data_IF_764319728227
#
_entry.id   IF_764319728227
#
_cell.length_a   1.000
_cell.length_b   1.000
_cell.length_c   1.000
_cell.angle_alpha   90.00
_cell.angle_beta   90.00
_cell.angle_gamma   90.00
#
_symmetry.space_group_name_H-M   'P 1'
#
loop_
_entity.id
_entity.type
_entity.pdbx_description
1 polymer ?
#
# COMPACT_ATOMS: atom_id res chain seq x y z
N UNK A 1 6.24 8.89 25.50
CA UNK A 1 7.24 9.49 24.56
C UNK A 1 8.51 8.89 24.50
N UNK A 2 8.67 8.45 23.75
CA UNK A 2 9.78 7.69 23.31
C UNK A 2 11.34 8.29 24.04
N UNK A 3 12.40 7.35 24.51
CA UNK A 3 13.61 7.60 25.07
C UNK A 3 14.60 8.25 24.42
N UNK A 4 14.54 7.99 22.75
CA UNK A 4 15.37 9.02 21.94
C UNK A 4 14.97 10.32 22.28
N UNK A 5 13.91 10.76 21.95
CA UNK A 5 13.43 12.25 21.71
C UNK A 5 13.54 12.56 23.40
N UNK A 6 12.88 12.27 24.33
CA UNK A 6 13.59 12.68 25.52
C UNK A 6 14.94 12.83 26.15
N UNK A 7 16.42 12.17 25.44
CA UNK A 7 17.28 12.72 25.64
C UNK A 7 17.93 13.44 24.77
N UNK A 8 17.34 13.94 23.41
CA UNK A 8 17.37 14.49 22.35
C UNK A 8 16.10 15.53 21.88
N UNK A 9 16.05 16.67 22.71
CA UNK A 9 15.24 17.10 22.69
C UNK A 9 14.73 18.18 21.49
N UNK A 10 16.21 18.19 20.61
CA UNK A 10 16.12 18.89 19.57
C UNK A 10 15.88 18.42 18.28
N UNK A 11 15.63 17.02 18.33
CA UNK A 11 15.40 15.91 17.61
C UNK A 11 14.52 15.81 16.78
N UNK A 12 14.70 16.04 15.30
CA UNK A 12 13.57 15.98 14.69
C UNK A 12 12.71 14.86 14.69
N UNK A 13 13.69 13.84 13.91
CA UNK A 13 13.20 12.36 13.40
C UNK A 13 14.67 11.41 14.21
N UNK A 14 14.35 10.09 13.98
CA UNK A 14 15.10 9.06 13.95
C UNK A 14 14.89 7.92 13.50
N UNK A 15 16.03 6.92 13.08
CA UNK A 15 15.84 5.85 11.73
C UNK A 15 15.57 4.81 12.91
N UNK A 16 14.98 3.50 12.67
CA UNK A 16 15.09 2.36 13.62
C UNK A 16 15.10 1.09 12.89
N UNK A 17 16.07 0.73 13.07
CA UNK A 17 15.75 -0.56 12.10
C UNK A 17 15.53 -1.82 12.51
N UNK A 18 15.11 -2.94 11.96
CA UNK A 18 14.28 -4.05 12.63
C UNK A 18 15.23 -4.80 13.71
N UNK A 19 16.27 -4.82 14.00
CA UNK A 19 17.06 -4.95 15.18
C UNK A 19 16.46 -4.36 16.66
N UNK A 20 16.26 -3.05 16.17
CA UNK A 20 16.04 -2.33 17.63
C UNK A 20 16.63 -0.96 18.04
N UNK A 21 17.95 -1.36 17.02
CA UNK A 21 18.62 -0.43 16.87
C UNK A 21 18.33 1.08 16.77
N UNK A 22 18.32 2.35 17.22
CA UNK A 22 18.20 3.45 16.77
C UNK A 22 19.39 4.50 16.01
N UNK A 23 19.22 4.92 15.35
CA UNK A 23 20.24 6.18 14.60
C UNK A 23 19.63 7.53 14.47
N UNK A 24 20.59 8.45 14.27
CA UNK A 24 20.15 9.95 14.30
C UNK A 24 20.04 9.85 12.44
N UNK A 25 21.50 9.22 12.13
CA UNK A 25 21.61 9.78 10.82
C UNK A 25 20.82 8.32 9.72
N UNK A 26 20.19 8.79 8.86
CA UNK A 26 19.09 7.63 7.96
C UNK A 26 20.86 7.07 7.22
N UNK A 27 21.84 7.58 6.72
CA UNK A 27 22.86 6.85 6.49
C UNK A 27 23.48 5.83 7.18
N UNK A 28 23.46 6.15 8.37
CA UNK A 28 23.89 4.50 9.09
C UNK A 28 23.20 3.85 9.57
N UNK A 29 21.72 3.90 9.71
CA UNK A 29 20.69 3.24 9.72
C UNK A 29 20.21 2.41 8.14
N UNK A 30 20.50 2.96 7.22
CA UNK A 30 20.66 1.95 5.76
C UNK A 30 21.99 1.16 5.62
N UNK A 31 22.82 1.34 6.27
CA UNK A 31 24.21 0.85 6.01
C UNK A 31 23.97 -0.76 6.85
N UNK A 32 23.53 -0.32 8.44
CA UNK A 32 23.25 -1.55 9.23
C UNK A 32 22.32 -2.29 8.83
N UNK A 33 20.73 -1.58 8.45
CA UNK A 33 19.87 -2.56 8.02
C UNK A 33 20.09 -3.51 6.84
N UNK A 34 21.28 -2.81 5.60
CA UNK A 34 21.91 -3.92 4.81
C UNK A 34 22.52 -4.90 5.49
N UNK A 35 23.29 -5.29 6.10
CA UNK A 35 23.24 -6.41 7.18
C UNK A 35 22.58 -7.03 8.11
N UNK A 36 21.62 -6.65 7.54
CA UNK A 36 20.52 -7.29 8.56
C UNK A 36 19.48 -8.60 7.61
N UNK A 37 19.20 -9.62 8.40
CA UNK A 37 18.27 -10.40 7.20
C UNK A 37 16.96 -9.63 7.20
N UNK A 38 16.18 -8.67 7.90
CA UNK A 38 15.65 -7.87 7.53
C UNK A 38 16.27 -6.36 8.19
N UNK A 39 15.77 -5.86 6.50
CA UNK A 39 16.18 -4.23 6.18
C UNK A 39 15.35 -3.30 6.40
N UNK A 40 14.44 -3.76 6.92
CA UNK A 40 13.25 -2.60 7.03
C UNK A 40 13.92 -1.17 8.13
N UNK A 41 13.41 0.17 7.95
CA UNK A 41 13.99 0.75 8.64
C UNK A 41 12.83 1.92 8.72
N UNK A 42 12.23 1.88 10.23
CA UNK A 42 11.64 2.85 10.79
C UNK A 42 11.88 3.70 10.94
N UNK A 43 11.57 5.37 10.42
CA UNK A 43 11.66 6.25 10.45
C UNK A 43 10.69 7.10 11.84
N UNK A 44 10.91 7.57 12.88
CA UNK A 44 10.25 7.98 13.77
C UNK A 44 10.03 9.54 13.36
N UNK A 45 9.55 10.22 13.74
CA UNK A 45 9.43 11.97 13.55
C UNK A 45 8.69 12.22 14.83
N UNK A 46 9.15 13.23 15.56
CA UNK A 46 8.91 13.97 16.81
C UNK A 46 7.36 14.60 16.50
N UNK A 47 7.07 14.72 15.39
CA UNK A 47 5.58 15.06 15.17
C UNK A 47 4.78 14.23 15.00
N UNK A 48 4.60 12.61 14.85
CA UNK A 48 4.20 11.64 14.21
C UNK A 48 4.04 11.16 16.13
N UNK A 49 4.52 11.21 17.14
CA UNK A 49 3.84 11.08 18.44
C UNK A 49 3.22 12.06 19.31
N UNK A 50 2.95 13.54 18.52
CA UNK A 50 1.79 14.20 18.85
C UNK A 50 0.44 13.51 18.16
N UNK A 51 0.23 12.63 17.42
CA UNK A 51 -0.66 12.42 16.82
C UNK A 51 -0.79 10.62 16.65
N UNK A 52 -1.88 10.09 17.67
CA UNK A 52 -1.42 9.04 17.88
C UNK A 52 -2.87 8.45 16.30
N UNK A 53 -2.38 7.43 15.34
CA UNK A 53 -2.95 6.81 13.97
C UNK A 53 -2.55 7.45 12.95
N UNK A 54 -2.07 6.51 11.84
CA UNK A 54 -2.52 6.95 10.55
C UNK A 54 -1.11 7.72 10.11
N UNK A 55 0.09 7.24 9.93
CA UNK A 55 0.78 6.97 8.83
C UNK A 55 1.77 5.83 8.07
N UNK A 56 0.97 4.99 7.11
CA UNK A 56 1.81 4.16 6.62
C UNK A 56 2.78 4.63 5.88
N UNK A 57 3.70 4.28 5.15
CA UNK A 57 4.49 4.83 4.32
C UNK A 57 5.91 5.03 4.38
N UNK A 58 6.90 4.16 4.05
CA UNK A 58 8.34 4.23 3.47
C UNK A 58 8.67 3.03 3.18
N UNK A 59 8.67 1.73 2.44
CA UNK A 59 9.50 1.55 1.50
C UNK A 59 7.92 0.87 -0.02
N UNK A 60 7.85 1.36 -0.67
CA UNK A 60 7.58 0.65 -2.02
C UNK A 60 7.77 1.56 -2.71
N UNK A 61 9.18 1.61 -3.80
CA UNK A 61 8.60 2.65 -5.03
C UNK A 61 7.74 2.27 -5.79
N UNK A 62 6.62 3.32 -5.53
CA UNK A 62 5.58 3.35 -6.32
C UNK A 62 6.48 4.22 -7.49
N UNK A 63 6.56 3.13 -8.82
CA UNK A 63 7.06 3.60 -9.85
C UNK A 63 5.42 4.03 -10.67
N UNK A 64 5.07 5.05 -11.16
CA UNK A 64 3.64 5.50 -11.79
C UNK A 64 3.59 4.51 -12.41
N UNK A 65 2.28 3.58 -11.43
CA UNK A 65 1.78 1.95 -12.27
C UNK A 65 1.12 2.63 -13.65
N UNK A 66 1.49 1.51 -14.70
CA UNK A 66 1.10 2.00 -16.19
C UNK A 66 -0.32 1.84 -16.18
N UNK A 67 -0.88 2.09 -17.20
CA UNK A 67 -2.33 1.94 -17.25
C UNK A 67 -2.33 0.40 -17.43
N UNK A 68 -1.34 -0.22 -18.52
CA UNK A 68 -1.11 -1.68 -18.52
C UNK A 68 -1.36 -2.72 -16.96
N UNK A 69 -0.73 -2.12 -16.29
CA UNK A 69 -0.67 -3.02 -14.88
C UNK A 69 -2.17 -2.54 -14.18
N UNK A 70 -2.68 -1.59 -13.93
CA UNK A 70 -4.14 -0.92 -13.58
C UNK A 70 -5.10 -1.64 -14.41
N UNK A 71 -5.27 -2.32 -15.61
CA UNK A 71 -5.98 -2.92 -16.68
C UNK A 71 -5.78 -4.81 -16.22
N UNK A 72 -4.58 -5.01 -16.05
CA UNK A 72 -4.09 -6.22 -14.96
C UNK A 72 -4.70 -6.49 -14.08
N UNK A 73 -4.67 -5.80 -13.06
CA UNK A 73 -5.61 -5.90 -11.89
C UNK A 73 -7.24 -5.82 -11.90
N UNK A 74 -7.64 -4.82 -12.60
CA UNK A 74 -8.97 -4.39 -13.23
C UNK A 74 -9.52 -6.09 -13.78
N UNK A 75 -8.71 -7.28 -14.37
CA UNK A 75 -8.97 -8.07 -15.01
C UNK A 75 -8.67 -9.71 -13.93
N UNK A 76 -8.05 -9.22 -12.68
CA UNK A 76 -7.83 -9.86 -12.22
C UNK A 76 -9.01 -10.06 -10.58
N UNK A 77 -9.54 -8.72 -10.80
CA UNK A 77 -10.58 -8.48 -9.79
C UNK A 77 -11.51 -9.59 -10.12
N UNK A 78 -12.14 -10.04 -8.81
CA UNK A 78 -13.46 -11.19 -8.80
C UNK A 78 -14.45 -10.59 -8.51
N UNK A 79 -14.16 -8.58 -7.59
CA UNK A 79 -15.54 -8.74 -6.84
C UNK A 79 -15.79 -7.07 -7.51
N UNK A 80 -16.84 -6.63 -7.68
CA UNK A 80 -17.03 -5.24 -7.79
C UNK A 80 -16.71 -4.15 -6.70
N UNK A 81 -16.10 -4.55 -5.27
CA UNK A 81 -15.87 -3.54 -4.72
C UNK A 81 -14.61 -2.99 -5.55
N UNK A 82 -13.54 -4.53 -5.56
CA UNK A 82 -12.12 -4.22 -6.21
C UNK A 82 -12.62 -3.22 -7.26
N UNK A 83 -13.27 -3.38 -8.21
CA UNK A 83 -13.07 -2.65 -9.42
C UNK A 83 -13.31 -1.19 -9.05
N UNK A 84 -14.56 -0.59 -8.10
CA UNK A 84 -14.86 0.94 -7.77
C UNK A 84 -13.38 1.35 -6.95
N UNK A 85 -12.71 0.75 -6.73
CA UNK A 85 -10.86 1.58 -6.73
C UNK A 85 -10.62 1.98 -8.12
N UNK A 86 -10.98 1.82 -9.33
CA UNK A 86 -10.92 2.18 -10.11
C UNK A 86 -11.37 2.76 -11.01
N UNK A 87 -12.25 3.18 -10.71
CA UNK A 87 -13.82 4.33 -11.43
C UNK A 87 -13.16 5.52 -10.64
N UNK A 88 -12.24 5.97 -9.90
CA UNK A 88 -11.47 7.80 -10.31
C UNK A 88 -10.40 7.37 -11.26
N UNK A 89 -10.19 6.89 -12.36
CA UNK A 89 -9.71 6.85 -13.44
C UNK A 89 -10.25 7.35 -14.40
N UNK A 90 -8.90 8.67 -14.65
CA UNK A 90 -9.46 9.20 -16.20
C UNK A 90 -9.10 8.26 -17.51
N UNK A 91 -8.05 7.68 -17.57
CA UNK A 91 -7.60 7.15 -18.48
C UNK A 91 -8.78 6.13 -19.37
N UNK A 92 -9.22 6.10 -20.53
CA UNK A 92 -9.45 5.56 -21.53
C UNK A 92 -9.37 4.12 -21.32
N UNK A 93 -8.37 3.45 -21.64
CA UNK A 93 -8.00 2.19 -21.41
C UNK A 93 -8.39 1.07 -20.22
N UNK A 94 -8.07 2.18 -19.16
CA UNK A 94 -9.03 1.72 -17.80
C UNK A 94 -10.16 1.81 -17.40
N UNK A 95 -11.19 2.62 -17.90
CA UNK A 95 -12.43 2.93 -18.27
C UNK A 95 -12.58 1.80 -18.81
N UNK A 96 -12.19 1.60 -19.85
CA UNK A 96 -12.70 0.31 -21.13
C UNK A 96 -13.03 -0.85 -20.38
N UNK A 97 -11.73 -1.29 -19.80
CA UNK A 97 -11.44 -2.51 -18.90
C UNK A 97 -11.77 -2.49 -17.58
N UNK A 98 -12.94 -2.10 -16.90
CA UNK A 98 -13.31 -1.89 -15.99
C UNK A 98 -14.62 -2.17 -16.53
N UNK A 99 -15.13 -1.43 -17.60
CA UNK A 99 -16.59 -1.83 -17.70
C UNK A 99 -16.93 -2.89 -18.43
N UNK A 100 -15.91 -3.12 -19.17
CA UNK A 100 -15.86 -4.86 -19.73
C UNK A 100 -15.73 -6.33 -18.58
N UNK A 101 -14.87 -5.42 -17.54
CA UNK A 101 -14.58 -6.65 -16.37
C UNK A 101 -16.21 -6.69 -15.87
N UNK A 102 -16.94 -5.32 -15.35
CA UNK A 102 -17.79 -5.24 -14.30
C UNK A 102 -18.86 -5.73 -15.25
N UNK A 103 -19.46 -5.91 -16.17
CA UNK A 103 -20.09 -6.50 -17.15
C UNK A 103 -20.21 -7.87 -17.16
N UNK A 104 -18.61 -8.37 -17.34
CA UNK A 104 -18.41 -9.86 -17.21
C UNK A 104 -19.13 -10.61 -15.79
N UNK A 105 -18.53 -9.84 -14.60
CA UNK A 105 -18.74 -10.08 -13.33
C UNK A 105 -20.87 -10.27 -13.20
N UNK A 106 -20.95 -9.13 -13.79
CA UNK A 106 -22.37 -8.85 -13.56
C UNK A 106 -23.20 -10.22 -14.12
N UNK A 107 -22.56 -10.57 -15.35
CA UNK A 107 -23.11 -11.51 -16.41
C UNK A 107 -22.48 -13.30 -15.57
N UNK A 108 -21.57 -13.24 -15.19
CA UNK A 108 -21.05 -14.84 -14.10
C UNK A 108 -22.17 -14.35 -12.79
N UNK A 109 -22.86 -13.50 -12.20
CA UNK A 109 -23.82 -13.57 -11.01
C UNK A 109 -25.10 -13.92 -11.32
N UNK A 110 -25.50 -14.09 -12.98
CA UNK A 110 -26.96 -14.01 -13.39
C UNK A 110 -26.99 -15.38 -13.83
N UNK A 111 -25.40 -15.70 -14.30
CA UNK A 111 -25.46 -17.52 -14.78
C UNK A 111 -25.86 -18.35 -13.76
N UNK A 112 -25.13 -18.34 -12.22
CA UNK A 112 -25.12 -18.89 -11.25
C UNK A 112 -27.05 -19.19 -10.63
N UNK A 113 -27.66 -17.94 -11.00
CA UNK A 113 -28.95 -18.11 -10.79
C UNK A 113 -30.07 -19.13 -11.53
N UNK A 114 -29.54 -19.55 -12.39
CA UNK A 114 -30.10 -20.21 -13.90
C UNK A 114 -30.50 -21.63 -13.29
N UNK A 115 -29.20 -22.16 -12.87
CA UNK A 115 -29.41 -23.46 -12.77
C UNK A 115 -30.04 -24.41 -11.66
N UNK A 116 -30.70 -23.37 -10.24
CA UNK A 116 -31.40 -24.07 -9.53
C UNK A 116 -32.66 -24.40 -9.57
N UNK A 117 -33.22 -24.17 -10.56
CA UNK A 117 -34.79 -24.71 -10.81
C UNK A 117 -34.89 -25.92 -12.05
N UNK A 118 -34.30 -26.83 -12.23
CA UNK A 118 -34.44 -27.88 -13.12
C UNK A 118 -33.26 -29.19 -12.58
N UNK A 119 -34.46 -29.87 -11.14
CA UNK A 119 -34.66 -31.28 -11.05
C UNK A 119 -35.39 -31.43 -10.15
#
# INVERSE_FOLDING_TARGET
MDKVFKNNPTLESYSKTSDGTAFYNPYDAKMHAKSLKDKSILTVFKSDLKTNEKQELKDKSIKPLKAEELIALIKESTTAEQLEAFQGDERKSVKEALAVKKAELESLNQEENTNENRE
#
